data_IF_200377257915
#
_entry.id   IF_200377257915
#
_cell.length_a   1.000
_cell.length_b   1.000
_cell.length_c   1.000
_cell.angle_alpha   90.00
_cell.angle_beta   90.00
_cell.angle_gamma   90.00
#
_symmetry.space_group_name_H-M   'P 1'
#
loop_
_entity.id
_entity.type
_entity.pdbx_description
1 polymer ?
#
# COMPACT_ATOMS: atom_id res chain seq x y z
N UNK A 1 -61.43 -3.83 21.07
CA UNK A 1 -60.27 -3.38 22.44
C UNK A 1 -58.52 -4.05 21.43
N UNK A 2 -57.86 -3.09 21.87
CA UNK A 2 -56.13 -3.02 21.31
C UNK A 2 -55.31 -4.36 21.89
N UNK A 3 -54.36 -4.49 21.26
CA UNK A 3 -53.27 -4.92 21.68
C UNK A 3 -52.25 -5.40 20.14
N UNK A 4 -51.77 -4.44 19.75
CA UNK A 4 -50.40 -3.96 19.75
C UNK A 4 -48.90 -5.23 19.71
N UNK A 5 -48.44 -4.99 18.39
CA UNK A 5 -47.17 -4.81 18.28
C UNK A 5 -46.27 -5.37 19.31
N UNK A 6 -45.65 -6.88 18.83
CA UNK A 6 -44.46 -7.55 19.22
C UNK A 6 -42.88 -6.42 18.09
N UNK A 7 -42.20 -5.85 18.90
CA UNK A 7 -41.33 -4.71 17.96
C UNK A 7 -39.98 -6.12 17.87
N UNK A 8 -39.92 -5.73 16.76
CA UNK A 8 -38.65 -6.46 15.63
C UNK A 8 -37.86 -5.69 16.35
N UNK A 9 -36.47 -5.90 17.46
CA UNK A 9 -35.29 -5.95 17.99
C UNK A 9 -34.17 -6.28 16.94
N UNK A 10 -34.18 -5.27 15.50
CA UNK A 10 -33.24 -5.39 14.63
C UNK A 10 -31.98 -4.32 15.07
N UNK A 11 -30.78 -4.69 15.13
CA UNK A 11 -30.02 -4.52 15.78
C UNK A 11 -29.48 -3.08 14.79
N UNK A 12 -29.56 -1.72 15.47
CA UNK A 12 -28.68 -0.60 14.46
C UNK A 12 -27.18 -0.40 15.04
N UNK A 13 -26.64 -1.56 14.55
CA UNK A 13 -25.00 -1.95 14.82
C UNK A 13 -24.18 -1.21 13.47
N UNK A 14 -24.69 -0.99 12.61
CA UNK A 14 -24.73 -0.10 11.07
C UNK A 14 -23.75 1.13 11.11
N UNK A 15 -23.55 2.14 12.45
CA UNK A 15 -22.66 3.38 12.50
C UNK A 15 -21.27 3.50 13.25
N UNK A 16 -20.89 2.25 13.58
CA UNK A 16 -19.63 2.05 14.23
C UNK A 16 -18.72 2.33 13.65
N UNK A 17 -18.50 2.29 12.29
CA UNK A 17 -17.30 2.21 11.62
C UNK A 17 -17.36 4.19 11.06
N UNK A 18 -17.15 4.74 11.98
CA UNK A 18 -17.12 6.20 12.00
C UNK A 18 -15.36 5.99 12.13
N UNK A 19 -14.98 5.80 11.02
CA UNK A 19 -14.01 6.74 10.15
C UNK A 19 -12.65 6.96 11.59
N UNK A 20 -11.60 5.75 12.02
CA UNK A 20 -10.31 6.01 12.15
C UNK A 20 -9.36 7.04 11.45
N UNK A 21 -9.81 7.97 11.13
CA UNK A 21 -9.10 9.25 11.13
C UNK A 21 -7.56 8.86 11.38
N UNK A 22 -6.55 8.16 11.00
CA UNK A 22 -5.63 8.02 10.94
C UNK A 22 -4.76 9.43 10.89
N UNK A 23 -4.66 10.38 11.93
CA UNK A 23 -4.45 11.95 11.99
C UNK A 23 -2.86 11.92 10.81
N UNK A 24 -2.09 10.81 10.65
CA UNK A 24 -1.02 10.56 9.82
C UNK A 24 -1.07 11.11 8.16
N UNK A 25 -2.52 10.33 7.79
CA UNK A 25 -2.82 11.14 6.32
C UNK A 25 -2.83 12.00 5.41
N UNK A 26 -3.10 13.15 6.19
CA UNK A 26 -2.82 14.29 5.50
C UNK A 26 -1.03 14.49 5.62
N UNK A 27 -0.19 14.14 6.65
CA UNK A 27 1.10 14.17 6.44
C UNK A 27 2.06 13.07 5.02
N UNK A 28 1.25 11.85 4.96
CA UNK A 28 1.64 10.96 4.13
C UNK A 28 1.01 11.05 2.76
N UNK A 29 0.35 12.15 2.73
CA UNK A 29 -0.31 12.77 1.01
C UNK A 29 0.74 13.75 0.87
N UNK A 30 1.51 14.47 1.63
CA UNK A 30 1.96 15.65 1.39
C UNK A 30 3.15 14.44 0.95
N UNK A 31 4.20 13.71 1.64
CA UNK A 31 4.64 12.84 0.92
C UNK A 31 4.98 12.18 -0.31
N UNK A 32 3.42 12.17 -0.68
CA UNK A 32 3.42 10.91 -1.82
C UNK A 32 3.79 11.68 -3.24
N UNK A 33 3.86 12.81 -3.50
CA UNK A 33 5.04 13.15 -4.97
C UNK A 33 5.92 12.62 -4.26
N UNK A 34 7.03 12.26 -3.33
CA UNK A 34 8.13 11.97 -4.06
C UNK A 34 8.53 10.50 -3.55
N UNK A 35 7.14 10.14 -2.81
CA UNK A 35 6.97 8.65 -3.08
C UNK A 35 7.12 8.31 -4.52
N UNK A 36 6.34 8.81 -5.32
CA UNK A 36 6.10 8.68 -6.67
C UNK A 36 7.20 8.80 -7.51
N UNK A 37 7.93 9.89 -7.41
CA UNK A 37 9.23 10.19 -8.09
C UNK A 37 10.04 9.18 -7.64
N UNK A 38 9.99 8.55 -6.41
CA UNK A 38 11.05 7.62 -6.14
C UNK A 38 11.04 6.14 -6.56
N UNK A 39 9.48 5.76 -6.42
CA UNK A 39 9.45 4.87 -7.69
C UNK A 39 9.37 4.80 -8.88
N UNK A 40 9.38 5.74 -9.17
CA UNK A 40 9.35 5.83 -11.12
C UNK A 40 10.67 6.09 -11.15
N UNK A 41 11.89 6.37 -10.45
CA UNK A 41 13.21 6.25 -10.62
C UNK A 41 13.98 5.11 -10.76
N UNK A 42 13.24 4.67 -9.60
CA UNK A 42 13.68 2.99 -9.10
C UNK A 42 13.28 1.78 -10.50
N UNK A 43 11.46 2.46 -10.85
CA UNK A 43 11.17 1.22 -11.89
C UNK A 43 12.19 1.73 -12.94
N UNK A 44 12.60 2.88 -13.54
CA UNK A 44 13.36 3.04 -14.60
C UNK A 44 14.65 2.14 -14.82
N UNK A 45 15.36 2.73 -13.60
CA UNK A 45 16.68 2.23 -13.22
C UNK A 45 17.06 0.62 -13.39
N UNK A 46 15.67 0.04 -12.56
CA UNK A 46 15.64 -1.36 -12.34
C UNK A 46 15.06 -2.56 -14.32
N UNK A 47 14.22 -1.52 -14.72
CA UNK A 47 13.53 -2.12 -15.81
C UNK A 47 14.92 -1.89 -16.95
N UNK A 48 14.85 -0.54 -16.89
CA UNK A 48 16.32 -0.24 -18.32
C UNK A 48 18.04 -1.24 -17.94
N UNK A 49 18.44 -1.33 -17.30
CA UNK A 49 18.94 -2.22 -17.40
C UNK A 49 20.17 -1.57 -17.65
N UNK A 50 20.55 0.18 -17.20
CA UNK A 50 21.49 1.21 -17.64
C UNK A 50 21.52 0.99 -19.44
N UNK A 51 20.16 0.76 -19.94
CA UNK A 51 19.94 1.50 -21.44
C UNK A 51 19.54 3.07 -21.59
N UNK A 52 20.44 3.51 -21.27
CA UNK A 52 19.92 5.31 -21.91
C UNK A 52 18.26 5.10 -22.72
N UNK A 53 18.34 4.45 -23.77
CA UNK A 53 17.23 4.74 -24.83
C UNK A 53 16.30 3.79 -24.14
N UNK A 54 16.20 2.74 -23.73
CA UNK A 54 15.34 2.33 -22.95
C UNK A 54 14.41 2.99 -22.02
N UNK A 55 15.61 3.57 -21.22
CA UNK A 55 15.04 4.42 -19.94
C UNK A 55 14.26 6.22 -20.15
N UNK A 56 14.34 6.35 -20.85
CA UNK A 56 13.66 7.58 -21.87
C UNK A 56 12.12 7.06 -22.49
N UNK A 57 12.08 5.25 -23.11
CA UNK A 57 10.77 5.04 -23.03
C UNK A 57 10.02 4.24 -22.06
N UNK A 58 10.59 4.19 -21.03
CA UNK A 58 10.01 3.12 -19.34
C UNK A 58 9.81 4.97 -18.73
N UNK A 59 10.19 6.02 -18.60
CA UNK A 59 9.64 7.30 -18.07
C UNK A 59 8.13 7.22 -17.81
N UNK A 60 7.54 7.15 -18.85
CA UNK A 60 5.77 7.25 -18.79
C UNK A 60 4.94 6.07 -18.52
N UNK A 61 5.61 4.69 -18.75
CA UNK A 61 5.04 3.56 -17.87
C UNK A 61 4.98 3.63 -16.51
N UNK A 62 6.29 4.19 -16.23
CA UNK A 62 6.89 3.85 -14.78
C UNK A 62 6.41 5.02 -13.65
N UNK A 63 5.93 5.84 -14.43
CA UNK A 63 5.04 6.64 -14.06
C UNK A 63 3.85 6.42 -13.37
N UNK A 64 3.10 5.94 -14.66
CA UNK A 64 1.60 5.37 -14.73
C UNK A 64 1.83 4.17 -13.58
N UNK A 65 2.78 3.59 -13.09
CA UNK A 65 3.28 2.39 -12.04
C UNK A 65 2.76 3.51 -10.91
N UNK A 66 4.16 4.46 -10.68
CA UNK A 66 3.95 4.70 -9.48
C UNK A 66 2.75 5.59 -8.69
N UNK A 67 2.05 6.23 -9.63
CA UNK A 67 0.79 6.97 -8.98
C UNK A 67 0.08 5.99 -8.01
N UNK A 68 -0.66 5.11 -8.69
CA UNK A 68 -1.25 3.62 -8.04
C UNK A 68 -0.58 3.21 -6.85
N UNK A 69 0.79 2.68 -7.29
CA UNK A 69 1.35 2.23 -5.78
C UNK A 69 1.58 3.47 -4.58
N UNK A 70 1.91 4.45 -4.85
CA UNK A 70 2.40 5.42 -3.97
C UNK A 70 0.87 5.94 -3.45
N UNK A 71 0.08 5.70 -4.16
CA UNK A 71 -1.62 5.93 -3.37
C UNK A 71 -1.72 4.67 -2.43
N UNK A 72 -1.32 3.40 -2.88
CA UNK A 72 -1.83 2.12 -2.07
C UNK A 72 -0.67 2.22 -0.75
N UNK A 73 0.63 2.47 -1.17
CA UNK A 73 1.19 2.54 0.36
C UNK A 73 0.67 3.88 1.29
N UNK A 74 0.45 4.62 0.42
CA UNK A 74 -0.23 5.32 1.51
C UNK A 74 -1.29 5.21 2.21
N UNK A 75 -2.69 4.70 1.65
CA UNK A 75 -3.44 4.22 2.18
C UNK A 75 -3.45 2.73 3.09
N UNK A 76 -2.21 2.48 2.95
CA UNK A 76 -2.21 1.04 3.68
C UNK A 76 -1.40 0.92 5.04
N UNK A 77 -0.58 2.54 5.14
CA UNK A 77 0.40 2.92 5.75
C UNK A 77 -0.75 4.01 6.86
N UNK A 78 -2.05 4.52 6.06
CA UNK A 78 -2.71 5.34 7.09
C UNK A 78 -3.80 4.11 7.66
N UNK A 79 -4.67 3.36 6.58
CA UNK A 79 -4.79 1.96 7.58
C UNK A 79 -4.39 1.24 8.78
N UNK A 80 -3.10 1.52 9.36
CA UNK A 80 -2.30 0.67 10.04
C UNK A 80 -2.13 0.73 11.10
N UNK A 81 -2.44 0.33 12.32
CA UNK A 81 -2.08 0.66 13.55
C UNK A 81 -0.93 0.89 13.62
N UNK A 82 0.32 0.20 12.74
CA UNK A 82 1.43 0.71 13.09
C UNK A 82 2.03 1.74 12.18
N UNK A 83 1.06 2.79 11.51
CA UNK A 83 1.57 4.04 11.02
C UNK A 83 2.60 4.70 11.54
N UNK A 84 2.64 4.81 12.54
CA UNK A 84 3.65 5.36 13.54
C UNK A 84 5.23 4.91 13.38
N UNK A 85 5.04 3.59 13.85
CA UNK A 85 6.25 3.32 13.37
C UNK A 85 6.85 3.11 12.42
N UNK A 86 5.97 3.00 11.17
CA UNK A 86 6.48 2.54 9.58
C UNK A 86 6.71 4.58 9.60
N UNK A 87 6.39 5.40 10.13
CA UNK A 87 7.48 6.86 9.64
C UNK A 87 8.57 6.82 10.54
N UNK A 88 8.51 6.22 11.78
CA UNK A 88 9.67 6.19 12.36
C UNK A 88 10.67 5.25 12.27
N UNK A 89 10.40 4.30 10.70
CA UNK A 89 11.51 3.49 10.28
C UNK A 89 12.14 4.68 8.99
N UNK A 90 11.22 5.46 8.33
CA UNK A 90 11.21 6.20 7.60
C UNK A 90 12.41 7.50 7.71
N UNK A 91 12.09 7.86 8.98
CA UNK A 91 12.59 9.10 9.43
C UNK A 91 14.11 8.84 9.52
N UNK A 92 14.23 7.59 9.88
CA UNK A 92 15.59 7.19 10.52
C UNK A 92 16.27 6.42 9.14
N UNK A 93 15.63 6.35 8.22
CA UNK A 93 16.09 5.70 6.93
C UNK A 93 16.20 4.87 6.75
N UNK A 94 15.72 3.74 7.50
CA UNK A 94 15.28 2.19 8.06
C UNK A 94 13.99 1.37 6.88
N UNK A 95 14.38 0.51 6.34
CA UNK A 95 13.04 -0.15 6.28
C UNK A 95 13.05 -1.48 6.94
N UNK A 96 12.18 -1.51 8.05
CA UNK A 96 11.57 -2.61 8.74
C UNK A 96 10.56 -3.10 8.40
N UNK A 97 10.30 -4.00 10.22
CA UNK A 97 8.87 -5.00 9.75
C UNK A 97 7.85 -4.17 9.63
N UNK A 98 7.53 -3.41 9.68
CA UNK A 98 6.34 -2.69 9.90
C UNK A 98 6.00 -2.16 8.38
N UNK A 99 7.27 -1.31 8.18
CA UNK A 99 7.07 -1.08 6.39
C UNK A 99 7.04 -2.31 5.82
N UNK A 100 7.60 -3.51 5.80
CA UNK A 100 7.36 -5.07 5.24
C UNK A 100 5.80 -5.16 4.84
N UNK A 101 5.35 -5.06 6.35
CA UNK A 101 3.74 -5.65 6.21
C UNK A 101 2.96 -4.36 5.06
N UNK A 102 3.46 -3.06 5.18
CA UNK A 102 2.80 -2.52 4.41
C UNK A 102 2.43 -2.42 2.65
N UNK A 103 3.90 -2.93 2.63
CA UNK A 103 4.56 -3.20 0.99
C UNK A 103 3.75 -4.62 0.87
N UNK A 104 3.68 -5.38 1.02
CA UNK A 104 2.94 -6.82 1.60
C UNK A 104 1.73 -6.79 1.19
N UNK A 105 0.96 -5.95 2.15
CA UNK A 105 -0.15 -5.29 1.93
C UNK A 105 -0.92 -4.68 0.41
N UNK A 106 -0.43 -3.82 0.19
CA UNK A 106 -0.01 -3.01 -1.10
C UNK A 106 0.17 -3.77 -2.48
N UNK A 107 0.40 -4.84 -2.07
CA UNK A 107 1.28 -5.90 -3.56
C UNK A 107 0.38 -6.78 -3.27
N UNK A 108 -0.34 -7.38 -2.42
CA UNK A 108 -1.72 -7.85 -2.36
C UNK A 108 -2.82 -7.31 -3.20
N UNK A 109 -3.06 -6.44 -2.68
CA UNK A 109 -3.81 -5.57 -3.16
C UNK A 109 -4.04 -5.16 -5.10
N UNK A 110 -2.50 -4.26 -5.41
CA UNK A 110 -2.71 -4.50 -6.67
C UNK A 110 -2.33 -6.04 -7.44
N UNK A 111 -1.83 -7.00 -6.55
CA UNK A 111 -2.57 -8.31 -7.22
C UNK A 111 -3.56 -8.71 -7.50
N UNK A 112 -4.80 -8.11 -6.65
CA UNK A 112 -5.94 -8.74 -6.49
C UNK A 112 -5.83 -9.89 -6.07
N UNK A 113 -4.56 -9.80 -4.53
CA UNK A 113 -4.83 -11.06 -3.82
C UNK A 113 -5.65 -10.65 -2.45
N UNK A 114 -5.82 -11.12 -1.52
CA UNK A 114 -6.49 -11.37 0.08
C UNK A 114 -5.40 -10.36 0.90
N UNK A 115 -5.76 -9.30 1.59
CA UNK A 115 -4.75 -8.81 1.96
C UNK A 115 -3.74 -9.27 2.89
N UNK A 116 -4.04 -10.44 3.69
CA UNK A 116 -2.75 -10.48 4.07
C UNK A 116 -2.18 -11.85 3.96
N UNK A 117 -2.46 -12.82 2.91
CA UNK A 117 -2.45 -13.34 2.05
C UNK A 117 -0.67 -13.90 1.46
N UNK A 118 -0.06 -12.48 1.22
CA UNK A 118 1.60 -12.31 1.47
C UNK A 118 2.25 -12.30 2.93
N UNK A 119 1.67 -12.13 3.84
CA UNK A 119 2.08 -11.91 5.55
C UNK A 119 3.21 -12.75 5.45
N UNK A 120 2.74 -14.32 5.33
CA UNK A 120 3.55 -15.37 5.99
C UNK A 120 5.05 -15.72 5.10
N UNK A 121 4.84 -14.73 3.25
CA UNK A 121 6.27 -14.56 2.66
C UNK A 121 7.12 -13.44 2.79
N UNK A 122 8.46 -13.45 3.23
CA UNK A 122 9.41 -12.79 3.25
C UNK A 122 9.31 -11.68 2.01
N UNK A 123 9.46 -10.64 2.13
CA UNK A 123 9.20 -9.47 0.98
C UNK A 123 10.48 -10.11 -0.12
N UNK A 124 12.03 -10.68 0.73
CA UNK A 124 12.69 -10.91 -0.19
C UNK A 124 12.57 -11.93 -1.21
N UNK A 125 11.92 -13.50 -0.81
CA UNK A 125 11.52 -14.23 -1.71
C UNK A 125 10.52 -13.73 -2.58
N UNK A 126 9.28 -13.11 -2.24
CA UNK A 126 8.89 -12.64 -3.37
C UNK A 126 9.56 -11.59 -4.60
N UNK A 127 10.23 -11.24 -4.34
CA UNK A 127 11.32 -10.32 -5.45
C UNK A 127 12.13 -11.27 -5.94
N UNK A 128 12.53 -12.37 -5.25
CA UNK A 128 13.34 -13.71 -6.05
C UNK A 128 11.96 -14.64 -7.34
N UNK A 129 11.16 -14.41 -6.37
CA UNK A 129 9.98 -14.89 -7.67
C UNK A 129 10.07 -14.85 -8.90
N UNK A 130 9.88 -13.19 -8.93
CA UNK A 130 9.41 -12.03 -9.97
C UNK A 130 10.56 -11.90 -10.85
N UNK A 131 11.45 -11.91 -10.37
CA UNK A 131 12.92 -11.81 -10.94
C UNK A 131 13.15 -13.51 -11.64
N UNK A 132 12.60 -14.44 -11.63
CA UNK A 132 13.48 -15.85 -12.14
C UNK A 132 12.34 -15.99 -13.38
N UNK A 133 12.89 -15.52 -14.86
CA UNK A 133 12.54 -15.65 -16.08
C UNK A 133 11.53 -16.63 -16.19
N UNK A 134 9.84 -16.52 -16.80
CA UNK A 134 9.31 -17.75 -17.04
C UNK A 134 10.08 -18.49 -18.38
N UNK A 135 10.16 -19.61 -18.30
CA UNK A 135 10.42 -20.15 -19.05
C UNK A 135 9.22 -20.52 -19.72
#
# INVERSE_FOLDING_TARGET
>A
MANLLAPALLAPALLANVLQANLLLPVLQLLRPQLEQRIKSVCVETAAAGNGNLAAQLEEPCAQLARPTSKCLVEETAASPRSLAVLGEMVRGDFGADSEVVVKRCLARMLGLPANSLQPIPLKELVQGFAKPRR
#
